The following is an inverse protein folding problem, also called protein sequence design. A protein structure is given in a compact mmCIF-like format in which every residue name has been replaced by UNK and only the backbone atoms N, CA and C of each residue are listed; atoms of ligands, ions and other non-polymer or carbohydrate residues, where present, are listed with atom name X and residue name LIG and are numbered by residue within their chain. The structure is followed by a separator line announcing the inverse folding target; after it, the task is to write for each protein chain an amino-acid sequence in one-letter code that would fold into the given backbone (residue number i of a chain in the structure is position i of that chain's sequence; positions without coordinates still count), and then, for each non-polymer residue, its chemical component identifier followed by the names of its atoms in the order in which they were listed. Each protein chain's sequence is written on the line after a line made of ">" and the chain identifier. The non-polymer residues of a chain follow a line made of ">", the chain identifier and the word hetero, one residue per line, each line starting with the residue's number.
data_IF_439770174458
#
_entry.id   IF_439770174458
#
_cell.length_a   1.000
_cell.length_b   1.000
_cell.length_c   1.000
_cell.angle_alpha   90.00
_cell.angle_beta   90.00
_cell.angle_gamma   90.00
#
_symmetry.space_group_name_H-M   'P 1'
#
loop_
_entity.id
_entity.type
_entity.pdbx_description
1 polymer ?
#
# COMPACT_ATOMS: atom_id res chain seq x y z
N UNK A 1 12.33 5.97 -1.76
CA UNK A 1 10.98 5.75 -2.05
C UNK A 1 10.64 4.62 -2.34
N UNK A 2 9.79 4.20 -1.86
CA UNK A 2 9.17 2.41 -1.85
C UNK A 2 7.87 2.78 -2.36
N UNK A 3 7.17 2.21 -3.74
CA UNK A 3 5.77 1.37 -4.39
C UNK A 3 5.94 0.55 -3.90
N UNK A 4 4.25 0.26 -3.47
CA UNK A 4 4.01 -1.16 -3.34
C UNK A 4 2.84 -0.94 -4.25
N UNK A 5 2.74 -2.18 -4.56
CA UNK A 5 1.74 -2.66 -5.89
C UNK A 5 0.80 -3.68 -5.19
N UNK A 6 -0.79 -3.94 -5.10
CA UNK A 6 -0.85 -4.74 -4.33
C UNK A 6 -2.35 -5.02 -4.91
N UNK A 7 -2.96 -6.29 -4.95
CA UNK A 7 -4.19 -6.41 -4.90
C UNK A 7 -5.40 -7.24 -3.84
N UNK A 8 -4.82 -5.81 -2.40
CA UNK A 8 -5.68 -6.39 -1.62
C UNK A 8 -4.67 -7.53 -1.02
N UNK A 9 -4.42 -8.70 -1.57
CA UNK A 9 -3.84 -10.16 -1.35
C UNK A 9 -2.62 -10.36 0.07
N UNK A 10 -2.81 -11.04 1.60
CA UNK A 10 -1.86 -11.20 2.22
C UNK A 10 -1.80 -12.39 2.94
N UNK A 11 -1.70 -13.05 1.57
CA UNK A 11 -1.23 -15.06 1.38
C UNK A 11 0.28 -15.82 1.60
N UNK A 12 0.82 -14.55 1.95
CA UNK A 12 2.81 -15.38 2.08
C UNK A 12 2.81 -15.43 3.45
N UNK A 13 2.74 -16.88 3.69
CA UNK A 13 2.82 -17.78 5.18
C UNK A 13 2.60 -17.28 6.52
N UNK A 14 3.25 -17.47 7.15
CA UNK A 14 1.99 -17.08 8.77
C UNK A 14 2.32 -16.00 9.47
N UNK A 15 0.55 -15.51 9.51
CA UNK A 15 0.29 -13.97 9.94
C UNK A 15 1.24 -12.69 8.68
N UNK A 16 1.04 -12.98 7.33
CA UNK A 16 1.26 -11.88 6.43
C UNK A 16 0.57 -10.86 6.89
N UNK A 17 -0.30 -10.38 7.26
CA UNK A 17 -0.70 -8.99 7.00
C UNK A 17 0.21 -8.33 8.79
N UNK A 18 0.29 -9.16 9.71
CA UNK A 18 1.00 -8.56 11.00
C UNK A 18 2.42 -8.09 10.48
N UNK A 19 3.20 -9.08 9.55
CA UNK A 19 4.61 -8.75 8.92
C UNK A 19 4.28 -7.93 8.06
N UNK A 20 3.42 -7.36 7.13
CA UNK A 20 3.66 -6.22 6.62
C UNK A 20 3.33 -5.13 7.33
N UNK A 21 2.59 -5.20 8.60
CA UNK A 21 2.21 -4.11 9.31
C UNK A 21 3.88 -3.39 10.18
N UNK A 22 4.36 -4.34 10.03
CA UNK A 22 5.76 -4.51 11.10
C UNK A 22 6.68 -4.14 10.40
N UNK A 23 7.09 -4.52 8.85
CA UNK A 23 7.77 -3.87 7.53
C UNK A 23 7.51 -2.31 7.62
N UNK A 24 6.09 -2.20 7.45
CA UNK A 24 5.78 -0.61 7.19
C UNK A 24 6.42 0.14 8.14
N UNK A 25 6.07 -0.05 9.54
CA UNK A 25 6.72 0.66 10.66
C UNK A 25 8.23 1.11 10.32
N UNK A 26 8.67 -0.16 10.12
CA UNK A 26 10.50 -0.19 10.15
C UNK A 26 10.68 0.84 8.92
N UNK A 27 10.10 0.60 7.88
CA UNK A 27 10.02 1.95 6.71
C UNK A 27 9.79 3.24 6.99
N UNK A 28 8.83 3.50 7.44
CA UNK A 28 8.42 4.58 8.17
C UNK A 28 9.52 4.93 9.11
N UNK A 29 9.96 4.40 9.84
CA UNK A 29 11.20 4.82 11.19
C UNK A 29 12.53 5.43 10.54
N UNK A 30 12.53 4.63 9.59
CA UNK A 30 13.72 4.82 8.65
C UNK A 30 13.71 6.62 7.64
N UNK A 31 12.04 7.33 7.67
CA UNK A 31 11.89 8.74 6.72
C UNK A 31 11.34 8.12 5.09
N UNK A 32 11.30 6.86 5.04
CA UNK A 32 10.90 5.86 3.89
C UNK A 32 9.76 6.42 3.02
N UNK A 33 9.99 7.88 2.26
CA UNK A 33 8.23 8.14 1.35
C UNK A 33 8.07 7.02 0.88
N UNK A 34 6.80 6.75 0.70
CA UNK A 34 5.94 5.59 0.63
C UNK A 34 4.53 5.76 -0.38
N UNK A 35 4.38 5.05 -1.39
CA UNK A 35 2.55 5.22 -1.64
C UNK A 35 2.26 3.71 -1.83
N UNK A 36 0.90 3.43 -1.80
CA UNK A 36 0.58 1.79 -1.67
C UNK A 36 -0.42 1.90 -3.10
N UNK A 37 -0.31 1.15 -3.97
CA UNK A 37 -1.31 1.24 -5.14
C UNK A 37 -2.10 0.12 -5.27
N UNK A 38 -2.99 0.10 -4.78
CA UNK A 38 -4.51 -0.76 -4.56
C UNK A 38 -4.96 -1.06 -6.49
N UNK A 39 -4.46 -2.15 -6.42
CA UNK A 39 -5.51 -2.84 -7.76
C UNK A 39 -6.77 -3.44 -7.63
N UNK A 40 -6.89 -3.42 -5.97
CA UNK A 40 -8.38 -4.39 -6.28
C UNK A 40 -9.46 -3.35 -7.04
N UNK A 41 -10.80 -3.98 -7.40
CA UNK A 41 -11.34 -3.83 -8.14
C UNK A 41 -12.74 -4.33 -7.98
N UNK A 42 -13.97 -3.63 -8.14
CA UNK A 42 -15.52 -4.58 -8.02
C UNK A 42 -16.30 -3.88 -6.53
N UNK A 43 -17.54 -4.58 -6.06
CA UNK A 43 -17.64 -4.46 -5.50
C UNK A 43 -17.30 -5.15 -3.76
N UNK A 44 -16.41 -6.06 -4.10
CA UNK A 44 -16.13 -7.03 -2.95
C UNK A 44 -14.25 -5.66 -2.74
N UNK A 45 -13.59 -5.48 -1.45
CA UNK A 45 -12.63 -5.01 -1.35
C UNK A 45 -11.86 -6.11 -0.10
N UNK A 46 -10.58 -6.18 -0.01
CA UNK A 46 -10.65 -6.11 1.06
C UNK A 46 -9.76 -5.07 2.01
N UNK A 47 -9.38 -4.28 1.42
CA UNK A 47 -9.23 -2.84 2.04
C UNK A 47 -7.75 -2.84 2.66
N UNK A 48 -7.02 -4.04 2.70
CA UNK A 48 -5.53 -3.93 2.82
C UNK A 48 -4.90 -2.76 2.86
N UNK A 49 -4.50 -2.96 1.59
CA UNK A 49 -3.97 -1.46 0.92
C UNK A 49 -3.58 -0.25 1.74
N UNK A 50 -5.16 0.40 1.85
CA UNK A 50 -5.46 1.18 2.94
C UNK A 50 -4.51 1.17 4.41
N UNK A 51 -4.80 -0.26 4.99
CA UNK A 51 -4.19 -0.35 6.38
C UNK A 51 -2.53 -0.39 6.39
N UNK A 52 -1.80 -1.13 5.26
CA UNK A 52 -0.43 -0.99 4.55
C UNK A 52 -0.02 0.24 4.17
N UNK A 53 -0.70 1.60 3.76
CA UNK A 53 0.15 2.56 3.25
C UNK A 53 -0.41 3.60 5.13
N UNK A 54 -1.20 3.11 5.86
CA UNK A 54 -1.35 3.89 7.32
C UNK A 54 -0.31 3.37 7.86
N UNK A 55 0.35 1.91 7.91
CA UNK A 55 1.54 1.22 8.90
C UNK A 55 2.77 2.40 7.78
N UNK A 56 3.05 2.25 6.47
CA UNK A 56 4.07 2.95 6.09
C UNK A 56 3.96 4.38 6.22
N UNK A 57 3.20 5.36 6.57
CA UNK A 57 3.10 6.53 6.28
C UNK A 57 3.26 6.63 4.95
N UNK A 58 2.83 6.27 4.03
CA UNK A 58 2.23 6.60 2.82
C UNK A 58 0.90 7.31 2.25
N UNK A 59 1.02 7.28 0.87
CA UNK A 59 -0.65 7.38 0.67
C UNK A 59 -1.30 5.95 -0.14
N UNK A 60 -2.57 5.81 0.32
CA UNK A 60 -2.79 4.74 -0.62
C UNK A 60 -3.63 5.49 -1.55
N UNK A 61 -3.56 4.79 -3.39
CA UNK A 61 -4.34 5.44 -4.32
C UNK A 61 -4.56 4.12 -4.74
N UNK A 62 -5.68 4.34 -5.67
CA UNK A 62 -6.17 3.42 -6.63
C UNK A 62 -5.70 3.01 -8.26
N UNK A 63 -5.87 2.11 -8.71
CA UNK A 63 -5.39 2.39 -10.07
C UNK A 63 -6.28 3.26 -10.95
N UNK A 64 -7.26 3.41 -10.61
CA UNK A 64 -8.29 4.34 -11.27
C UNK A 64 -8.32 6.11 -11.08
N UNK A 65 -7.25 6.12 -9.98
CA UNK A 65 -7.07 7.57 -9.54
C UNK A 65 -5.09 7.54 -10.01
N UNK A 66 -4.67 6.65 -10.48
CA UNK A 66 -3.48 6.48 -11.06
C UNK A 66 -3.68 6.91 -12.30
N UNK A 67 -4.80 6.20 -13.32
CA UNK A 67 -5.25 7.04 -14.59
C UNK A 67 -5.44 8.63 -14.78
N UNK A 68 -6.29 8.89 -13.66
CA UNK A 68 -6.57 9.87 -13.97
C UNK A 68 -5.41 11.09 -13.54
N UNK A 69 -4.30 10.71 -12.78
CA UNK A 69 -3.06 11.34 -12.20
C UNK A 69 -1.74 10.48 -12.47
N UNK A 70 -1.14 11.53 -12.87
CA UNK A 70 0.33 10.77 -13.31
C UNK A 70 1.40 10.10 -12.12
N UNK A 71 1.84 9.33 -11.87
CA UNK A 71 2.45 8.58 -10.45
C UNK A 71 3.82 9.94 -10.19
N UNK A 72 4.44 10.75 -11.32
CA UNK A 72 5.43 11.48 -10.67
C UNK A 72 4.52 13.00 -9.52
N UNK A 73 3.09 12.78 -9.71
CA UNK A 73 3.29 13.98 -8.84
C UNK A 73 2.84 13.55 -7.23
N UNK A 74 2.79 12.27 -7.06
CA UNK A 74 2.34 11.34 -5.77
C UNK A 74 3.67 11.82 -3.69
N UNK A 75 4.75 12.24 -4.39
CA UNK A 75 5.94 12.19 -4.05
C UNK A 75 6.63 13.85 -3.82
#
# INVERSE_FOLDING_TARGET
>A
LLVVVTDGRATGGPEPVALAGRAGRLHRSEGTASVVVDCESGYVRLGLAGELARELGGTAVTLDELRADSIAGLV
#
